data_IF_588384104702
#
_entry.id   IF_588384104702
#
_cell.length_a   1.000
_cell.length_b   1.000
_cell.length_c   1.000
_cell.angle_alpha   90.00
_cell.angle_beta   90.00
_cell.angle_gamma   90.00
#
_symmetry.space_group_name_H-M   'P 1'
#
loop_
_entity.id
_entity.type
_entity.pdbx_description
1 polymer ?
#
# COMPACT_ATOMS: atom_id res chain seq x y z
N UNK A 1 5.45 12.85 -9.51
CA UNK A 1 5.43 11.96 -8.65
C UNK A 1 4.27 12.23 -7.74
N UNK A 2 3.81 11.20 -7.65
CA UNK A 2 2.46 10.65 -6.76
C UNK A 2 2.63 10.97 -5.12
N UNK A 3 1.43 11.92 -5.05
CA UNK A 3 1.70 12.63 -3.55
C UNK A 3 1.79 11.02 -2.41
N UNK A 4 1.66 9.70 -2.47
CA UNK A 4 1.85 8.79 -1.90
C UNK A 4 3.20 8.53 -1.87
N UNK A 5 3.88 8.87 -2.91
CA UNK A 5 5.50 8.70 -2.37
C UNK A 5 6.41 9.84 -1.74
N UNK A 6 5.56 10.83 -1.10
CA UNK A 6 5.78 12.15 -0.38
C UNK A 6 5.22 11.54 1.10
N UNK A 7 4.02 11.07 1.22
CA UNK A 7 3.93 10.73 2.29
C UNK A 7 4.65 9.71 3.16
N UNK A 8 4.96 8.66 2.39
CA UNK A 8 6.27 7.87 2.53
C UNK A 8 7.15 8.30 3.17
N UNK A 9 8.40 8.85 2.28
CA UNK A 9 9.37 9.58 2.72
C UNK A 9 9.63 10.80 3.92
N UNK A 10 8.54 11.20 4.02
CA UNK A 10 8.14 11.97 5.35
C UNK A 10 7.83 10.96 6.62
N UNK A 11 7.22 10.27 6.21
CA UNK A 11 6.74 9.71 7.37
C UNK A 11 8.13 8.58 7.85
N UNK A 12 9.10 8.05 7.10
CA UNK A 12 10.39 7.45 7.21
C UNK A 12 11.38 8.19 7.78
N UNK A 13 11.41 9.56 7.18
CA UNK A 13 12.48 10.31 7.90
C UNK A 13 11.96 11.00 9.09
N UNK A 14 10.88 11.31 9.60
CA UNK A 14 10.35 12.24 11.30
C UNK A 14 9.78 11.15 11.90
N UNK A 15 9.78 9.69 11.49
CA UNK A 15 8.98 8.44 12.67
C UNK A 15 9.97 8.78 13.37
N UNK A 16 11.68 8.50 13.07
CA UNK A 16 12.94 8.12 14.31
C UNK A 16 13.26 9.19 14.67
N UNK A 17 13.03 10.44 14.28
CA UNK A 17 12.93 12.09 15.43
C UNK A 17 12.10 12.20 16.75
N UNK A 18 10.44 11.80 16.31
CA UNK A 18 9.75 11.58 17.36
C UNK A 18 10.00 10.31 18.08
N UNK A 19 10.55 9.03 17.52
CA UNK A 19 10.68 8.06 18.91
C UNK A 19 11.87 8.62 19.50
N UNK A 20 13.28 9.39 18.99
CA UNK A 20 14.21 10.05 19.81
C UNK A 20 13.77 11.04 20.94
N UNK A 21 12.92 11.76 20.14
CA UNK A 21 12.20 12.70 21.34
C UNK A 21 11.27 12.33 22.50
N UNK A 22 10.36 11.31 22.08
CA UNK A 22 9.71 10.45 23.04
C UNK A 22 10.70 9.73 24.41
N UNK A 23 11.51 9.04 23.52
CA UNK A 23 12.57 7.97 24.66
C UNK A 23 13.52 8.65 25.33
N UNK A 24 13.93 10.02 24.85
CA UNK A 24 14.84 10.87 24.97
C UNK A 24 14.03 11.73 26.12
N UNK A 25 12.55 12.01 25.94
CA UNK A 25 11.95 12.15 27.25
C UNK A 25 12.10 11.94 28.23
N UNK A 26 11.74 10.23 28.14
CA UNK A 26 10.93 9.38 28.95
C UNK A 26 12.51 9.30 30.37
N UNK A 27 14.01 8.84 29.32
CA UNK A 27 14.99 8.84 29.95
C UNK A 27 15.69 10.24 30.48
N UNK A 28 14.91 11.43 30.43
CA UNK A 28 15.40 12.48 31.06
C UNK A 28 14.45 12.76 32.37
N UNK A 29 13.42 12.02 32.69
CA UNK A 29 12.28 11.80 33.79
C UNK A 29 12.82 10.64 34.63
N UNK A 30 13.45 9.20 34.23
CA UNK A 30 13.97 8.72 34.65
C UNK A 30 15.13 9.07 35.81
N UNK A 31 15.85 9.75 35.38
CA UNK A 31 17.05 10.61 35.44
C UNK A 31 16.91 11.54 36.72
N UNK A 32 15.91 11.65 37.00
CA UNK A 32 15.74 12.75 38.06
C UNK A 32 15.91 14.12 37.54
N UNK A 33 16.64 14.55 35.95
CA UNK A 33 16.56 16.40 36.12
C UNK A 33 17.89 16.22 35.87
N UNK A 34 18.98 15.35 36.12
CA UNK A 34 20.37 15.47 37.14
C UNK A 34 21.13 16.14 35.86
N UNK A 35 20.55 15.65 33.85
CA UNK A 35 21.78 15.94 33.20
C UNK A 35 20.30 17.08 32.43
N UNK A 36 21.04 18.05 31.26
CA UNK A 36 20.19 18.80 30.34
C UNK A 36 19.53 18.00 29.15
N UNK A 37 18.51 18.36 28.89
CA UNK A 37 17.36 17.58 28.08
C UNK A 37 18.11 17.06 27.12
N UNK A 38 19.25 18.27 26.63
CA UNK A 38 19.58 18.09 25.20
C UNK A 38 20.69 16.83 25.29
N UNK A 39 21.38 16.42 26.63
CA UNK A 39 22.46 15.12 26.61
C UNK A 39 21.59 14.45 27.09
N UNK A 40 20.38 14.33 27.18
CA UNK A 40 19.63 12.99 27.35
C UNK A 40 18.91 12.58 26.18
N UNK A 41 18.79 13.28 25.31
CA UNK A 41 18.07 13.21 23.99
C UNK A 41 18.88 12.31 22.81
N UNK A 42 19.99 13.51 22.88
CA UNK A 42 21.48 12.67 22.35
C UNK A 42 22.14 11.85 22.67
N UNK A 43 21.84 11.42 24.32
CA UNK A 43 22.50 10.19 24.51
C UNK A 43 22.83 8.86 23.58
N UNK A 44 24.03 8.35 23.75
CA UNK A 44 23.94 7.09 22.62
C UNK A 44 23.48 5.92 22.79
N UNK A 45 22.82 5.88 24.03
CA UNK A 45 21.60 4.62 24.45
C UNK A 45 20.39 5.21 23.55
N UNK A 46 20.12 6.38 23.65
CA UNK A 46 18.60 6.49 23.00
C UNK A 46 18.66 6.79 21.88
N UNK A 47 19.78 7.24 20.74
CA UNK A 47 19.80 7.18 19.31
C UNK A 47 20.02 5.36 19.23
N UNK A 48 20.94 4.66 19.74
CA UNK A 48 20.64 3.16 19.17
C UNK A 48 19.58 2.83 19.30
N UNK A 49 18.97 2.80 20.74
CA UNK A 49 17.24 2.25 20.43
C UNK A 49 16.44 2.48 19.57
N UNK A 50 16.39 4.41 19.82
CA UNK A 50 15.43 4.55 18.51
C UNK A 50 15.97 4.43 16.92
N UNK A 51 16.98 3.68 16.74
CA UNK A 51 17.19 3.09 15.52
C UNK A 51 16.96 1.43 15.30
N UNK A 52 16.88 0.98 16.43
CA UNK A 52 16.36 -0.25 16.69
C UNK A 52 15.20 -0.48 16.47
N UNK A 53 14.41 0.32 17.45
CA UNK A 53 12.98 0.43 17.33
C UNK A 53 12.76 0.60 15.53
N UNK A 54 12.66 1.91 14.94
CA UNK A 54 12.48 2.59 13.84
C UNK A 54 13.00 1.13 12.78
N UNK A 55 13.77 0.47 12.81
CA UNK A 55 14.53 -0.76 11.94
C UNK A 55 13.44 -2.03 12.31
N UNK A 56 12.93 -2.27 13.04
CA UNK A 56 11.96 -3.79 13.78
C UNK A 56 10.66 -3.29 13.19
N UNK A 57 10.09 -1.36 13.26
CA UNK A 57 8.91 -1.43 12.42
C UNK A 57 8.94 -1.63 11.17
N UNK A 58 10.04 -1.22 10.58
CA UNK A 58 9.99 -0.99 9.15
C UNK A 58 10.13 -2.39 8.79
N UNK A 59 10.72 -3.43 9.31
CA UNK A 59 10.76 -5.00 8.66
C UNK A 59 9.20 -5.43 8.70
N UNK A 60 8.73 -5.03 10.07
CA UNK A 60 7.40 -5.55 10.01
C UNK A 60 6.07 -5.47 8.71
N UNK A 61 6.49 -3.60 8.87
CA UNK A 61 5.22 -3.19 7.57
C UNK A 61 5.66 -4.20 6.64
N UNK A 62 7.44 -3.69 6.11
CA UNK A 62 7.88 -4.78 4.35
C UNK A 62 7.18 -6.35 4.27
N UNK A 63 7.06 -7.02 5.41
CA UNK A 63 6.71 -8.36 5.55
C UNK A 63 5.01 -8.40 5.46
N UNK A 64 4.35 -6.90 6.08
CA UNK A 64 3.22 -7.68 5.65
C UNK A 64 2.77 -6.98 4.05
N UNK A 65 3.49 -5.72 4.07
CA UNK A 65 3.27 -5.91 1.99
C UNK A 65 3.26 -7.03 1.56
N UNK A 66 4.95 -8.24 1.78
CA UNK A 66 5.40 -9.00 1.00
C UNK A 66 3.86 -9.83 1.08
N UNK A 67 3.55 -10.09 2.15
CA UNK A 67 2.42 -11.14 2.52
C UNK A 67 0.91 -11.02 1.63
N UNK A 68 0.82 -9.61 1.40
CA UNK A 68 -0.34 -8.71 0.61
C UNK A 68 -0.11 -8.87 -0.79
N UNK A 69 0.66 -9.10 -1.21
CA UNK A 69 1.30 -8.86 -2.62
C UNK A 69 1.36 -10.57 -3.14
N UNK A 70 1.38 -11.74 -2.15
CA UNK A 70 1.29 -12.82 -2.53
C UNK A 70 -0.03 -13.39 -2.37
N UNK A 71 -0.84 -12.57 -1.96
CA UNK A 71 -2.06 -12.94 -1.51
C UNK A 71 -2.57 -12.69 -2.52
N UNK A 72 -3.80 -13.53 -2.93
CA UNK A 72 -5.47 -13.53 -3.87
C UNK A 72 -6.49 -12.81 -3.55
N UNK A 73 -6.60 -12.04 -2.17
CA UNK A 73 -7.66 -11.12 -1.24
C UNK A 73 -6.94 -9.46 -1.95
N UNK A 74 -7.69 -9.01 -2.64
CA UNK A 74 -7.07 -7.72 -2.85
C UNK A 74 -7.87 -6.90 -1.95
N UNK A 75 -7.22 -5.43 -1.51
CA UNK A 75 -7.60 -4.65 -0.55
C UNK A 75 -8.77 -3.96 -1.32
N UNK A 76 -10.03 -3.77 -0.44
CA UNK A 76 -11.01 -3.42 -0.64
C UNK A 76 -10.83 -1.80 -1.16
N UNK A 77 -10.13 -1.20 -1.13
CA UNK A 77 -9.77 0.17 -1.43
C UNK A 77 -9.54 -0.12 -3.43
N UNK A 78 -8.86 -0.93 -3.59
CA UNK A 78 -7.85 -1.01 -5.02
C UNK A 78 -9.23 -1.89 -5.70
N UNK A 79 -9.98 -2.95 -5.13
CA UNK A 79 -11.26 -3.32 -5.74
C UNK A 79 -12.35 -2.22 -5.97
N UNK A 80 -12.66 -1.30 -5.38
CA UNK A 80 -13.71 -0.40 -5.21
C UNK A 80 -13.11 0.44 -6.53
N UNK A 81 -11.55 0.50 -6.89
CA UNK A 81 -11.05 1.43 -7.39
C UNK A 81 -11.15 0.95 -8.78
N UNK A 82 -10.68 -0.26 -9.33
CA UNK A 82 -11.12 -1.10 -10.22
C UNK A 82 -12.27 -1.44 -10.59
N UNK A 83 -13.30 -1.43 -10.25
CA UNK A 83 -14.49 -1.41 -10.88
C UNK A 83 -15.17 0.16 -10.88
N UNK A 84 -14.53 0.88 -10.27
CA UNK A 84 -15.29 2.40 -10.58
C UNK A 84 -14.44 2.68 -12.07
N UNK A 85 -13.25 2.25 -12.31
CA UNK A 85 -12.75 2.50 -13.16
C UNK A 85 -13.00 1.61 -14.65
N UNK A 86 -13.55 0.49 -14.35
CA UNK A 86 -14.45 -0.39 -15.20
C UNK A 86 -15.95 0.20 -15.56
N UNK A 87 -16.50 0.55 -14.68
CA UNK A 87 -18.19 1.12 -14.81
C UNK A 87 -17.97 2.28 -15.34
N UNK A 88 -16.60 3.45 -15.63
CA UNK A 88 -16.60 4.38 -16.29
C UNK A 88 -16.36 4.36 -17.69
N UNK A 89 -15.42 3.09 -17.50
CA UNK A 89 -15.20 2.65 -19.04
C UNK A 89 -16.46 1.97 -19.93
N UNK A 90 -17.31 1.85 -19.04
CA UNK A 90 -18.66 0.97 -19.68
C UNK A 90 -19.52 2.51 -20.23
N UNK A 91 -19.71 3.42 -19.38
CA UNK A 91 -20.39 4.29 -19.59
C UNK A 91 -20.31 5.17 -21.18
N UNK A 92 -18.65 5.02 -20.88
CA UNK A 92 -18.43 5.45 -22.22
C UNK A 92 -18.52 4.78 -23.39
N UNK A 93 -19.37 4.00 -23.49
CA UNK A 93 -19.50 2.68 -24.54
C UNK A 93 -21.05 2.66 -24.36
N UNK A 94 -21.60 3.32 -23.44
CA UNK A 94 -23.20 3.25 -23.61
C UNK A 94 -24.05 1.94 -23.07
N UNK A 95 -22.97 1.09 -22.29
CA UNK A 95 -23.59 -0.06 -21.65
C UNK A 95 -24.77 0.20 -20.58
N UNK A 96 -25.59 -0.72 -20.37
CA UNK A 96 -26.50 -0.49 -18.92
C UNK A 96 -25.34 -0.65 -17.70
N UNK A 97 -25.65 0.52 -16.81
CA UNK A 97 -25.28 -0.20 -15.83
C UNK A 97 -25.15 -0.89 -14.95
N UNK A 98 -25.82 -1.90 -14.77
CA UNK A 98 -26.28 -2.70 -14.35
C UNK A 98 -25.77 -4.02 -14.74
N UNK A 99 -25.55 -3.92 -16.15
CA UNK A 99 -24.69 -5.11 -16.96
C UNK A 99 -23.26 -4.66 -16.72
N UNK A 100 -22.94 -3.25 -16.87
CA UNK A 100 -22.20 -3.24 -16.60
C UNK A 100 -21.26 -3.44 -15.15
N UNK A 101 -21.66 -3.32 -13.87
CA UNK A 101 -21.61 -3.98 -12.35
C UNK A 101 -21.70 -5.03 -12.54
N UNK A 102 -22.34 -5.98 -13.20
CA UNK A 102 -22.09 -6.95 -13.28
C UNK A 102 -20.38 -7.93 -13.79
N UNK A 103 -20.69 -7.44 -14.79
CA UNK A 103 -19.41 -7.32 -15.51
C UNK A 103 -17.69 -7.30 -14.82
N UNK A 104 -18.05 -5.94 -14.05
CA UNK A 104 -16.66 -5.71 -13.54
C UNK A 104 -16.70 -6.50 -12.35
N UNK A 105 -17.76 -6.70 -11.90
CA UNK A 105 -17.75 -7.68 -10.48
C UNK A 105 -17.28 -9.12 -10.45
N UNK A 106 -17.59 -9.67 -11.80
CA UNK A 106 -17.24 -10.95 -12.75
C UNK A 106 -15.86 -10.90 -12.93
N UNK A 107 -15.60 -9.37 -13.71
CA UNK A 107 -13.56 -9.76 -13.76
C UNK A 107 -13.00 -9.56 -12.96
N UNK A 108 -13.32 -8.98 -11.47
CA UNK A 108 -12.14 -8.47 -10.57
C UNK A 108 -12.11 -9.63 -9.55
N UNK A 109 -13.62 -10.78 -10.06
CA UNK A 109 -13.39 -11.59 -8.81
C UNK A 109 -12.11 -13.15 -9.61
N UNK A 110 -12.27 -13.12 -10.78
CA UNK A 110 -11.70 -13.99 -11.54
C UNK A 110 -10.16 -13.72 -11.90
N UNK A 111 -10.33 -12.14 -11.88
CA UNK A 111 -8.70 -12.15 -11.76
C UNK A 111 -7.66 -12.08 -10.87
N UNK A 112 -9.03 -11.89 -9.47
CA UNK A 112 -7.99 -12.24 -8.10
C UNK A 112 -8.06 -13.88 -7.89
N UNK A 113 -8.97 -15.04 -8.62
CA UNK A 113 -8.53 -16.22 -8.43
C UNK A 113 -7.33 -16.40 -9.76
N UNK A 114 -7.07 -15.97 -10.52
CA UNK A 114 -6.21 -16.02 -11.68
C UNK A 114 -4.69 -15.29 -11.30
N UNK A 115 -4.67 -14.12 -10.73
CA UNK A 115 -3.22 -13.60 -10.40
C UNK A 115 -3.19 -13.09 -8.85
N UNK A 116 -2.23 -13.07 -8.16
CA UNK A 116 -2.26 -12.17 -6.91
C UNK A 116 -2.14 -11.12 -7.15
N UNK A 117 -2.12 -10.29 -5.72
CA UNK A 117 -1.82 -8.75 -5.75
C UNK A 117 -0.68 -7.93 -6.64
N UNK A 118 0.17 -8.62 -5.81
CA UNK A 118 1.52 -8.10 -6.78
C UNK A 118 1.39 -8.35 -7.75
N UNK A 119 1.21 -9.54 -8.59
CA UNK A 119 1.12 -9.56 -10.30
C UNK A 119 -0.12 -8.87 -10.79
N UNK A 120 -1.10 -8.66 -10.04
CA UNK A 120 -2.36 -7.22 -10.58
C UNK A 120 -1.93 -6.00 -10.45
N UNK A 121 -0.77 -5.86 -9.73
CA UNK A 121 -0.08 -4.24 -9.55
C UNK A 121 0.64 -4.17 -11.03
N UNK A 122 1.45 -5.30 -11.50
CA UNK A 122 2.49 -4.99 -12.36
C UNK A 122 1.61 -5.08 -13.16
N UNK A 123 0.58 -5.78 -13.90
CA UNK A 123 -0.12 -5.90 -15.02
C UNK A 123 -1.08 -4.68 -14.99
N UNK A 124 -1.31 -4.04 -14.51
CA UNK A 124 -1.88 -2.50 -14.34
C UNK A 124 -0.89 -1.52 -14.47
N UNK A 125 0.05 -1.58 -14.11
CA UNK A 125 1.10 -0.69 -14.39
C UNK A 125 1.49 -0.94 -15.75
N UNK A 126 1.77 -1.94 -16.16
CA UNK A 126 1.92 -2.32 -17.55
C UNK A 126 0.71 -1.87 -18.67
N UNK A 127 -0.01 -2.07 -18.22
CA UNK A 127 -1.61 -1.62 -19.09
C UNK A 127 -1.25 -0.33 -18.72
N UNK A 128 -1.47 0.76 -17.63
CA UNK A 128 -0.82 2.19 -18.07
C UNK A 128 0.03 2.55 -18.97
N UNK A 129 1.49 2.09 -18.88
CA UNK A 129 2.47 2.37 -19.60
C UNK A 129 2.33 2.11 -21.30
N UNK A 130 1.68 0.86 -21.73
CA UNK A 130 2.02 0.25 -23.11
C UNK A 130 0.99 0.33 -23.36
N UNK A 131 -0.59 0.69 -23.07
CA UNK A 131 -2.27 0.80 -23.23
C UNK A 131 -2.50 -0.66 -23.90
N UNK A 132 -1.68 -1.78 -23.65
CA UNK A 132 -2.11 -3.20 -23.82
C UNK A 132 -2.69 -4.03 -23.40
N UNK A 133 -3.78 -3.96 -23.03
CA UNK A 133 -4.24 -5.22 -22.42
C UNK A 133 -3.58 -6.34 -22.51
N UNK A 134 -3.05 -7.68 -21.65
CA UNK A 134 -2.90 -8.90 -21.62
C UNK A 134 -3.59 -9.97 -22.00
N UNK A 135 -3.33 -10.76 -22.62
CA UNK A 135 -4.10 -11.96 -23.26
C UNK A 135 -5.00 -12.25 -22.29
N UNK A 136 -4.09 -12.76 -21.36
CA UNK A 136 -4.70 -13.62 -20.06
C UNK A 136 -6.29 -12.42 -18.74
N UNK A 137 -6.02 -11.20 -19.58
CA UNK A 137 -6.52 -10.25 -18.78
C UNK A 137 -7.51 -9.89 -19.74
N UNK A 138 -7.55 -10.11 -21.24
CA UNK A 138 -8.98 -9.91 -22.25
C UNK A 138 -9.87 -11.30 -21.72
N UNK A 139 -9.09 -12.58 -22.04
CA UNK A 139 -9.72 -13.84 -21.84
C UNK A 139 -10.32 -13.97 -20.38
N UNK A 140 -10.10 -13.17 -19.13
CA UNK A 140 -11.20 -13.14 -18.38
C UNK A 140 -12.28 -11.82 -18.44
N UNK A 141 -12.28 -11.10 -19.16
CA UNK A 141 -13.12 -9.81 -19.22
C UNK A 141 -14.35 -10.30 -20.20
N UNK A 142 -13.57 -11.48 -21.09
CA UNK A 142 -14.31 -12.20 -22.21
C UNK A 142 -15.39 -13.03 -21.28
N UNK A 143 -14.98 -14.22 -20.98
CA UNK A 143 -15.50 -15.13 -20.13
C UNK A 143 -16.59 -14.52 -19.54
N UNK A 144 -16.31 -13.15 -18.80
CA UNK A 144 -17.15 -12.62 -17.93
C UNK A 144 -18.38 -12.59 -18.85
N UNK A 145 -18.38 -11.73 -19.77
CA UNK A 145 -19.33 -11.50 -20.81
C UNK A 145 -19.98 -12.17 -21.38
N UNK A 146 -19.54 -13.49 -21.37
CA UNK A 146 -20.19 -14.59 -21.47
C UNK A 146 -21.18 -15.54 -20.91
N UNK A 147 -21.41 -14.62 -19.40
CA UNK A 147 -22.17 -15.37 -18.46
C UNK A 147 -23.64 -14.55 -17.95
#
# INVERSE_FOLDING_TARGET
MTPFKIGYLVGTLISPLVLMLIIGTIYYFIKGRSIPYWKAVFSRWVIVSSLILSLISFVGRFSSDLQQDASHVYPEKDVKAFTEGCLSGAKGKKVDIKVAEKLCSCSITEIQKAYTYGEFKKIDLEMQNSKSIPSGFRNIVTSCAQK
#
